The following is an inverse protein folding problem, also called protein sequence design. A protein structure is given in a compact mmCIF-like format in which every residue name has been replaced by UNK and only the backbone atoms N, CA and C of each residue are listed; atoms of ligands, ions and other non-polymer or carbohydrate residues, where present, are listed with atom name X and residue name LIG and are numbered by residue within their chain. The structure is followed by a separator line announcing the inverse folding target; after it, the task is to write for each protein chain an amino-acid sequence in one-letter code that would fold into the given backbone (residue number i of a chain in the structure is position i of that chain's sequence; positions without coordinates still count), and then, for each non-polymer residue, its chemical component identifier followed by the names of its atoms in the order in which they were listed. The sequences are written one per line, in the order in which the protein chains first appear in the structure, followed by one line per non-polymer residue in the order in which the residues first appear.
data_IF_564468313136
#
_entry.id   IF_564468313136
#
_cell.length_a   1.000
_cell.length_b   1.000
_cell.length_c   1.000
_cell.angle_alpha   90.00
_cell.angle_beta   90.00
_cell.angle_gamma   90.00
#
_symmetry.space_group_name_H-M   'P 1'
#
loop_
_entity.id
_entity.type
_entity.pdbx_description
1 polymer ?
#
# COMPACT_ATOMS: atom_id res chain seq x y z
N UNK A 1 -3.88 -4.64 -24.10
CA UNK A 1 -5.45 -4.08 -23.59
C UNK A 1 -5.11 -2.16 -24.15
N UNK A 2 -5.89 -1.91 -24.98
CA UNK A 2 -6.07 -0.38 -24.90
C UNK A 2 -6.13 0.83 -24.34
N UNK A 3 -5.33 1.59 -23.80
CA UNK A 3 -5.65 2.70 -23.32
C UNK A 3 -6.68 3.33 -23.13
N UNK A 4 -7.50 3.32 -24.32
CA UNK A 4 -8.83 3.82 -24.69
C UNK A 4 -9.94 2.89 -23.75
N UNK A 5 -9.73 1.60 -24.22
CA UNK A 5 -10.69 0.44 -23.47
C UNK A 5 -11.17 0.49 -21.86
N UNK A 6 -9.63 1.32 -21.55
CA UNK A 6 -8.99 1.08 -19.80
C UNK A 6 -9.90 2.27 -19.35
N UNK A 7 -9.65 3.78 -20.15
CA UNK A 7 -10.78 4.92 -19.26
C UNK A 7 -12.25 4.37 -19.81
N UNK A 8 -12.68 3.71 -20.58
CA UNK A 8 -14.29 3.57 -20.72
C UNK A 8 -14.61 2.58 -20.03
N UNK A 9 -13.90 1.76 -19.52
CA UNK A 9 -14.37 0.83 -18.12
C UNK A 9 -14.53 1.52 -16.78
N UNK A 10 -12.98 2.61 -16.36
CA UNK A 10 -13.29 3.29 -15.49
C UNK A 10 -14.69 4.34 -15.75
N UNK A 11 -15.06 5.09 -16.44
CA UNK A 11 -15.78 5.88 -17.04
C UNK A 11 -17.23 5.38 -16.21
N UNK A 12 -17.61 4.12 -17.06
CA UNK A 12 -18.99 3.43 -16.85
C UNK A 12 -18.68 3.16 -15.65
N UNK A 13 -17.32 2.78 -14.74
CA UNK A 13 -17.94 2.21 -13.56
C UNK A 13 -18.33 2.91 -12.49
N UNK A 14 -17.62 4.24 -12.84
CA UNK A 14 -17.95 5.48 -11.78
C UNK A 14 -18.84 5.95 -11.93
N UNK A 15 -19.60 6.05 -13.21
CA UNK A 15 -20.97 6.05 -13.48
C UNK A 15 -22.01 5.44 -12.71
N UNK A 16 -21.87 3.81 -13.10
CA UNK A 16 -22.64 3.21 -12.46
C UNK A 16 -22.92 3.48 -10.60
N UNK A 17 -21.09 3.69 -10.15
CA UNK A 17 -21.24 4.29 -8.78
C UNK A 17 -21.85 5.36 -8.61
N UNK A 18 -21.61 6.44 -8.94
CA UNK A 18 -22.48 7.70 -8.90
C UNK A 18 -24.09 7.80 -9.01
N UNK A 19 -24.40 6.28 -9.68
CA UNK A 19 -26.38 6.32 -9.81
C UNK A 19 -26.54 5.85 -8.43
N UNK A 20 -25.79 5.00 -8.16
CA UNK A 20 -26.25 4.15 -7.11
C UNK A 20 -26.03 4.89 -5.72
N UNK A 21 -24.96 5.86 -5.79
CA UNK A 21 -24.69 6.50 -4.56
C UNK A 21 -26.03 7.53 -4.17
N UNK A 22 -26.42 8.21 -5.70
CA UNK A 22 -27.64 9.18 -5.57
C UNK A 22 -28.71 8.33 -5.31
N UNK A 23 -28.63 7.43 -5.45
CA UNK A 23 -30.07 6.63 -4.85
C UNK A 23 -29.64 6.38 -3.36
N UNK A 24 -28.57 6.15 -2.95
CA UNK A 24 -28.42 5.54 -1.63
C UNK A 24 -28.61 6.95 -0.63
N UNK A 25 -28.00 8.13 -1.65
CA UNK A 25 -28.37 9.91 -0.65
C UNK A 25 -29.76 9.95 -0.54
N UNK A 26 -30.82 9.60 -1.46
CA UNK A 26 -32.03 9.63 -1.09
C UNK A 26 -32.70 8.67 0.09
N UNK A 27 -31.98 7.85 0.42
CA UNK A 27 -32.25 7.44 1.37
C UNK A 27 -31.97 7.28 2.82
N UNK A 28 -31.00 8.26 3.27
CA UNK A 28 -29.80 8.53 4.60
C UNK A 28 -31.18 9.43 5.28
N UNK A 29 -32.16 9.86 5.23
CA UNK A 29 -33.20 9.63 6.59
C UNK A 29 -32.72 8.27 7.28
N UNK A 30 -31.91 8.22 8.80
CA UNK A 30 -31.68 7.57 9.63
C UNK A 30 -31.41 6.23 9.57
N UNK A 31 -30.33 5.89 9.16
CA UNK A 31 -29.78 4.72 9.71
C UNK A 31 -28.53 4.73 10.91
N UNK A 32 -28.44 3.96 11.61
CA UNK A 32 -27.13 3.86 12.44
C UNK A 32 -25.94 4.02 11.28
N UNK A 33 -25.05 3.76 11.83
CA UNK A 33 -23.51 4.17 11.09
C UNK A 33 -22.99 2.54 10.85
N UNK A 34 -23.18 1.97 9.47
CA UNK A 34 -22.79 0.95 9.69
C UNK A 34 -21.05 0.94 10.01
N UNK A 35 -20.58 -0.41 10.64
CA UNK A 35 -19.43 0.03 10.83
C UNK A 35 -18.54 0.05 9.50
N UNK A 36 -17.19 0.87 9.62
CA UNK A 36 -16.59 0.89 8.04
C UNK A 36 -15.92 -0.17 7.76
N UNK A 37 -16.15 -0.49 6.69
CA UNK A 37 -15.12 -1.68 5.68
C UNK A 37 -14.01 -1.07 5.39
N UNK A 38 -12.99 -1.44 6.54
CA UNK A 38 -10.91 -0.52 6.64
C UNK A 38 -10.58 -1.61 5.21
N UNK A 39 -10.34 -0.97 4.23
CA UNK A 39 -9.35 -2.02 3.69
C UNK A 39 -7.86 -1.12 3.82
N UNK A 40 -6.46 -2.12 4.10
CA UNK A 40 -5.30 -1.23 3.77
C UNK A 40 -4.67 -1.70 2.57
N UNK A 41 -4.54 -0.77 1.83
CA UNK A 41 -3.59 -0.66 0.79
C UNK A 41 -2.27 -0.73 0.58
N UNK A 42 -0.95 -1.85 1.15
CA UNK A 42 0.27 -1.77 1.33
C UNK A 42 1.03 -1.20 -0.05
N UNK A 43 1.61 -0.47 -0.22
CA UNK A 43 2.16 -0.63 -1.31
C UNK A 43 4.01 -1.21 -1.42
N UNK A 44 4.95 -0.79 -2.37
CA UNK A 44 6.26 -1.21 -2.37
C UNK A 44 7.11 -0.46 -2.28
N UNK A 45 8.40 -0.45 -1.78
CA UNK A 45 9.07 0.24 -1.69
C UNK A 45 10.67 0.02 -1.21
N UNK A 46 10.51 -1.37 -1.04
CA UNK A 46 11.97 -1.98 -0.77
C UNK A 46 12.38 -1.65 1.14
N UNK A 47 13.40 -1.58 1.45
CA UNK A 47 14.01 -1.21 2.90
C UNK A 47 13.13 0.57 3.18
N UNK A 48 12.27 0.77 2.17
CA UNK A 48 11.23 2.02 3.19
C UNK A 48 10.19 1.49 3.68
N UNK A 49 10.26 -0.40 3.21
CA UNK A 49 8.96 -0.59 4.26
C UNK A 49 8.67 -0.60 5.46
N UNK A 50 10.16 -0.48 6.41
CA UNK A 50 10.12 0.47 7.53
C UNK A 50 9.50 1.45 7.76
N UNK A 51 9.24 2.59 6.85
CA UNK A 51 8.23 3.60 7.31
C UNK A 51 7.40 3.22 7.05
N UNK A 52 6.64 2.52 6.33
CA UNK A 52 5.12 2.10 6.24
C UNK A 52 4.60 1.03 7.85
N UNK A 53 5.93 0.39 8.04
CA UNK A 53 5.44 -0.41 9.74
C UNK A 53 5.61 0.80 10.61
N UNK A 54 5.95 1.72 10.49
CA UNK A 54 6.03 3.31 11.31
C UNK A 54 4.35 3.45 11.29
N UNK A 55 4.58 3.67 9.98
CA UNK A 55 2.78 4.33 9.96
C UNK A 55 1.85 3.44 10.24
N UNK A 56 1.98 2.12 10.32
CA UNK A 56 0.90 1.20 10.97
C UNK A 56 1.09 0.81 12.12
N UNK A 57 2.23 1.17 12.93
CA UNK A 57 1.41 0.74 14.24
C UNK A 57 1.07 2.58 14.54
N UNK A 58 1.27 3.90 14.09
CA UNK A 58 0.26 4.64 14.51
C UNK A 58 -1.00 4.53 14.63
N UNK A 59 -1.44 4.19 13.14
CA UNK A 59 -3.09 4.06 12.47
C UNK A 59 -3.43 2.87 13.87
N UNK A 60 -3.09 1.44 14.28
CA UNK A 60 -3.29 0.82 15.25
C UNK A 60 -3.59 1.13 16.37
N UNK A 61 -2.85 2.09 17.37
CA UNK A 61 -2.58 2.98 17.88
C UNK A 61 -4.12 3.68 18.38
N UNK A 62 -4.02 4.36 16.98
CA UNK A 62 -5.55 5.11 16.90
C UNK A 62 -6.74 4.41 16.78
N UNK A 63 -6.76 2.50 16.96
CA UNK A 63 -7.97 2.45 16.79
C UNK A 63 -8.36 2.09 15.31
N UNK A 64 -7.72 2.32 14.31
CA UNK A 64 -7.67 2.55 12.85
C UNK A 64 -7.29 1.00 12.90
N UNK A 65 -8.26 0.29 12.44
CA UNK A 65 -7.83 -1.44 12.40
C UNK A 65 -8.14 -2.18 11.00
N UNK A 66 -7.89 -3.06 9.98
CA UNK A 66 -8.27 -3.06 8.77
C UNK A 66 -9.34 -4.04 9.10
N UNK A 67 -10.32 -3.95 8.00
CA UNK A 67 -10.81 -5.57 7.72
C UNK A 67 -10.45 -6.34 6.38
N UNK A 68 -9.49 -5.71 5.99
CA UNK A 68 -9.09 -6.58 4.56
C UNK A 68 -7.76 -5.74 4.24
N UNK A 69 -6.67 -6.22 3.39
CA UNK A 69 -5.91 -6.18 3.43
C UNK A 69 -4.90 -6.85 2.02
N UNK A 70 -4.58 -5.56 1.24
CA UNK A 70 -3.94 -6.00 -0.20
C UNK A 70 -2.35 -5.19 -0.59
N UNK A 71 -1.55 -5.92 -0.96
CA UNK A 71 -0.49 -5.72 -0.15
C UNK A 71 0.81 -5.94 -1.83
N UNK A 72 1.69 -5.01 -1.74
CA UNK A 72 2.63 -5.41 -3.34
C UNK A 72 4.08 -5.37 -2.20
N UNK A 73 5.18 -5.77 -2.58
CA UNK A 73 6.30 -6.01 -2.51
C UNK A 73 6.56 -5.84 -1.43
N UNK A 74 7.79 -4.57 -0.43
CA UNK A 74 7.77 -4.44 1.05
C UNK A 74 6.54 -4.26 1.78
N UNK A 75 5.29 -4.12 0.92
CA UNK A 75 4.34 -4.09 1.93
C UNK A 75 3.49 -5.41 1.34
N UNK A 76 4.09 -6.77 1.21
CA UNK A 76 3.29 -7.70 1.01
C UNK A 76 3.86 -8.35 2.66
N UNK A 77 5.26 -8.10 3.00
CA UNK A 77 5.85 -8.31 4.06
C UNK A 77 5.21 -8.03 5.20
N UNK A 78 5.34 -6.36 5.39
CA UNK A 78 4.04 -5.65 6.41
C UNK A 78 2.38 -6.11 6.12
N UNK A 79 1.99 -6.34 5.21
CA UNK A 79 1.09 -7.03 5.22
C UNK A 79 0.81 -8.52 6.10
N UNK A 80 1.64 -9.42 5.03
CA UNK A 80 1.84 -10.40 5.98
C UNK A 80 1.76 -11.07 7.48
N UNK A 81 2.59 -10.14 7.67
CA UNK A 81 2.67 -9.68 9.40
C UNK A 81 1.76 -9.49 10.23
N UNK A 82 0.92 -8.31 9.83
CA UNK A 82 0.02 -7.68 10.40
C UNK A 82 -0.98 -8.74 10.13
N UNK A 83 -1.53 -9.20 9.01
CA UNK A 83 -2.66 -9.52 8.47
C UNK A 83 -2.63 -10.84 10.13
N UNK A 84 -2.04 -11.17 10.53
CA UNK A 84 -2.12 -12.63 11.35
C UNK A 84 -2.25 -12.36 12.79
N UNK A 85 -2.33 -11.06 13.06
CA UNK A 85 -2.89 -10.23 14.94
C UNK A 85 -2.78 -8.72 14.32
N UNK A 86 -3.85 -7.76 13.94
CA UNK A 86 -3.52 -6.42 13.51
C UNK A 86 -3.97 -5.87 15.19
N UNK A 87 -2.83 -5.80 15.34
CA UNK A 87 -2.60 -4.99 17.30
C UNK A 87 -1.29 -4.15 16.87
N UNK A 88 -1.40 -2.92 17.75
CA UNK A 88 -0.20 -2.24 18.32
C UNK A 88 1.23 -3.13 18.57
N UNK A 89 0.81 -4.15 19.33
CA UNK A 89 1.94 -5.06 19.52
C UNK A 89 2.32 -5.73 18.57
N UNK A 90 1.70 -6.34 17.71
CA UNK A 90 2.25 -6.85 16.69
C UNK A 90 2.80 -5.81 15.42
N UNK A 91 2.48 -4.66 15.64
CA UNK A 91 3.26 -3.29 14.63
C UNK A 91 4.59 -3.07 15.36
N UNK A 92 4.96 -3.40 16.49
CA UNK A 92 6.13 -2.82 17.45
C UNK A 92 6.80 -4.58 17.02
N UNK A 93 6.62 -5.52 16.96
CA UNK A 93 7.26 -6.44 16.74
C UNK A 93 7.47 -6.31 14.33
N UNK A 94 6.76 -6.12 13.77
CA UNK A 94 7.10 -5.30 12.83
C UNK A 94 8.25 -4.57 12.57
N UNK A 95 8.15 -3.33 13.35
CA UNK A 95 9.12 -2.48 13.39
C UNK A 95 10.58 -3.07 13.94
N UNK A 96 10.57 -3.66 15.01
CA UNK A 96 11.57 -4.83 15.24
C UNK A 96 12.34 -5.67 14.11
N UNK A 97 11.59 -6.11 13.56
CA UNK A 97 11.53 -6.99 12.32
C UNK A 97 12.97 -6.01 11.44
N UNK A 98 11.81 -5.09 10.80
CA UNK A 98 13.03 -4.27 10.20
C UNK A 98 14.16 -3.34 10.82
N UNK A 99 14.08 -3.39 11.82
CA UNK A 99 15.56 -2.61 12.96
C UNK A 99 16.60 -4.18 12.89
N UNK A 100 16.45 -5.33 12.50
CA UNK A 100 16.90 -6.53 12.44
C UNK A 100 17.40 -6.84 11.25
N UNK A 101 17.06 -6.25 9.82
CA UNK A 101 17.19 -6.49 8.63
C UNK A 101 18.44 -6.13 8.19
N UNK A 102 18.97 -6.17 8.08
CA UNK A 102 20.15 -5.82 7.37
C UNK A 102 20.27 -5.75 5.55
N UNK A 103 21.26 -4.44 5.28
CA UNK A 103 21.35 -5.20 3.57
C UNK A 103 22.10 -6.03 3.54
N UNK A 104 22.71 -7.03 3.80
CA UNK A 104 23.54 -7.97 4.15
C UNK A 104 22.53 -9.61 4.30
N UNK A 105 21.29 -9.14 4.84
CA UNK A 105 20.50 -10.05 4.77
C UNK A 105 19.87 -9.83 3.56
N UNK A 106 19.73 -9.27 3.27
CA UNK A 106 18.88 -9.42 1.71
C UNK A 106 19.63 -9.66 0.43
N UNK A 107 20.42 -8.80 0.45
CA UNK A 107 21.28 -9.01 -0.86
C UNK A 107 22.50 -9.88 -0.83
N UNK A 108 22.91 -10.32 0.03
CA UNK A 108 24.37 -11.20 0.48
C UNK A 108 25.42 -10.51 0.48
N UNK A 109 26.63 -11.05 1.02
CA UNK A 109 27.66 -10.64 1.65
C UNK A 109 28.49 -10.57 0.00
N UNK A 110 28.17 -11.06 -0.84
CA UNK A 110 28.94 -10.88 -1.97
C UNK A 110 28.64 -9.92 -3.60
N UNK A 111 28.47 -8.83 -3.26
CA UNK A 111 28.32 -7.70 -3.43
C UNK A 111 28.72 -7.64 -4.85
N UNK A 112 30.02 -8.04 -5.03
CA UNK A 112 31.03 -8.20 -6.36
C UNK A 112 30.22 -9.27 -7.44
N UNK A 113 29.35 -10.43 -6.71
CA UNK A 113 28.58 -11.00 -7.89
C UNK A 113 27.40 -10.20 -8.94
N UNK A 114 27.35 -8.98 -8.26
CA UNK A 114 26.11 -8.02 -8.89
C UNK A 114 26.86 -7.58 -10.13
N UNK A 115 28.04 -7.21 -9.87
CA UNK A 115 28.56 -6.60 -11.06
C UNK A 115 29.41 -8.05 -12.85
N UNK A 116 29.71 -8.69 -11.86
CA UNK A 116 30.07 -10.42 -12.48
C UNK A 116 28.23 -10.78 -13.31
N UNK A 117 27.25 -10.59 -12.85
CA UNK A 117 26.02 -10.91 -13.39
C UNK A 117 25.53 -9.75 -14.06
N UNK A 118 25.67 -8.52 -14.21
CA UNK A 118 25.51 -7.83 -14.92
C UNK A 118 26.49 -7.83 -16.18
N UNK A 119 27.79 -8.06 -16.41
CA UNK A 119 28.71 -8.22 -17.29
C UNK A 119 27.78 -9.64 -18.45
N UNK A 120 27.59 -10.77 -17.13
CA UNK A 120 27.01 -11.92 -18.09
C UNK A 120 25.97 -11.87 -18.67
N UNK A 121 25.10 -10.45 -18.68
CA UNK A 121 23.67 -10.00 -19.16
C UNK A 121 22.61 -11.07 -18.20
N UNK A 122 23.00 -11.51 -16.83
CA UNK A 122 21.74 -11.98 -16.48
C UNK A 122 20.44 -11.49 -15.81
N UNK A 123 19.32 -12.11 -15.63
CA UNK A 123 18.09 -11.49 -15.71
C UNK A 123 18.05 -10.07 -14.38
N UNK A 124 18.91 -10.65 -13.20
CA UNK A 124 19.17 -9.93 -11.98
C UNK A 124 20.43 -9.89 -11.74
N UNK A 125 20.79 -8.55 -10.57
CA UNK A 125 22.21 -8.40 -9.92
C UNK A 125 22.45 -9.02 -8.80
N UNK A 126 21.34 -9.58 -8.36
CA UNK A 126 21.52 -10.43 -6.76
C UNK A 126 20.96 -11.45 -7.06
N UNK A 127 21.02 -12.38 -5.85
CA UNK A 127 19.74 -13.64 -6.34
C UNK A 127 18.90 -13.89 -5.14
N UNK A 128 17.83 -14.48 -5.32
CA UNK A 128 16.47 -14.43 -4.42
C UNK A 128 16.75 -15.26 -2.81
N UNK A 129 17.85 -16.11 -2.76
CA UNK A 129 18.13 -16.71 -1.35
C UNK A 129 18.39 -15.54 -0.46
N UNK A 130 18.85 -14.10 -0.24
CA UNK A 130 18.91 -13.90 1.11
C UNK A 130 17.36 -13.72 1.60
N UNK A 131 16.79 -12.98 0.52
CA UNK A 131 15.26 -12.15 1.00
C UNK A 131 14.22 -13.55 1.27
N UNK A 132 14.79 -14.96 0.29
CA UNK A 132 14.17 -15.76 0.66
C UNK A 132 14.36 -16.30 2.54
N UNK A 133 15.40 -16.28 2.82
CA UNK A 133 15.83 -16.84 4.25
C UNK A 133 15.35 -15.93 5.21
N UNK A 134 15.22 -14.65 4.71
CA UNK A 134 14.23 -13.66 5.73
C UNK A 134 12.88 -13.91 6.28
N UNK A 135 12.66 -13.94 4.42
CA UNK A 135 11.25 -14.56 4.82
C UNK A 135 10.64 -15.91 5.78
N UNK A 136 11.48 -16.66 5.24
CA UNK A 136 11.59 -18.17 5.95
C UNK A 136 11.96 -17.86 7.65
N UNK A 137 12.72 -16.86 8.04
CA UNK A 137 12.80 -16.56 9.51
C UNK A 137 11.14 -16.33 10.00
N UNK A 138 10.91 -15.21 9.24
CA UNK A 138 9.70 -13.97 9.78
C UNK A 138 8.12 -14.82 9.79
N UNK A 139 8.00 -15.46 7.89
CA UNK A 139 7.09 -15.65 7.87
C UNK A 139 6.60 -17.65 8.15
N UNK A 140 7.97 -18.19 7.82
CA UNK A 140 7.52 -20.22 8.10
C UNK A 140 7.02 -20.41 7.07
N UNK A 141 6.09 -21.60 7.51
CA UNK A 141 4.81 -22.04 6.68
C UNK A 141 3.81 -21.61 7.01
N UNK A 142 3.89 -20.38 7.22
CA UNK A 142 2.63 -19.86 6.94
C UNK A 142 1.91 -19.64 5.87
N UNK A 143 0.43 -19.88 5.83
CA UNK A 143 -0.72 -19.67 4.86
C UNK A 143 -1.31 -18.57 4.61
N UNK A 144 -2.17 -17.87 3.97
CA UNK A 144 -3.56 -17.40 3.43
C UNK A 144 -4.74 -17.64 4.31
N UNK A 145 -4.74 -18.86 4.91
CA UNK A 145 -5.79 -19.55 5.84
C UNK A 145 -5.46 -19.55 7.22
N UNK A 146 -3.91 -19.06 7.73
CA UNK A 146 -4.01 -18.29 8.92
C UNK A 146 -4.14 -17.09 9.11
N UNK A 147 -4.40 -16.29 8.72
CA UNK A 147 -4.58 -14.71 8.68
C UNK A 147 -5.89 -14.48 9.41
N UNK A 148 -5.94 -13.67 10.62
CA UNK A 148 -7.26 -13.00 11.01
C UNK A 148 -7.84 -12.30 10.02
N UNK A 149 -6.97 -11.06 9.34
CA UNK A 149 -7.73 -10.21 8.37
C UNK A 149 -7.09 -10.71 7.00
N UNK A 150 -8.22 -10.88 6.23
CA UNK A 150 -8.12 -11.52 4.69
C UNK A 150 -6.76 -10.80 4.17
N UNK A 151 -5.99 -11.23 3.31
CA UNK A 151 -4.67 -10.82 2.86
C UNK A 151 -4.65 -11.59 1.18
N UNK A 152 -4.46 -10.25 0.81
CA UNK A 152 -3.90 -10.29 -0.88
C UNK A 152 -2.88 -9.39 -0.80
N UNK A 153 -1.89 -10.36 -1.61
CA UNK A 153 -0.57 -10.52 -2.53
C UNK A 153 -0.79 -10.12 -4.12
N UNK A 154 0.03 -9.08 -4.17
CA UNK A 154 -0.06 -8.58 -5.82
C UNK A 154 1.32 -9.08 -6.39
N UNK A 155 1.16 -9.64 -7.24
CA UNK A 155 2.82 -10.02 -7.84
C UNK A 155 2.24 -9.29 -9.69
N UNK A 156 3.36 -9.11 -10.89
CA UNK A 156 2.68 -8.92 -11.75
C UNK A 156 3.55 -10.02 -12.89
N UNK A 157 2.38 -10.16 -13.47
CA UNK A 157 3.18 -11.16 -14.72
C UNK A 157 3.60 -10.92 -15.51
N UNK A 158 4.97 -11.48 -16.30
CA UNK A 158 5.76 -10.18 -16.64
C UNK A 158 5.53 -10.91 -18.15
N UNK A 159 4.85 -12.59 -18.66
CA UNK A 159 4.05 -12.53 -20.02
C UNK A 159 3.04 -11.46 -20.56
N UNK A 160 2.24 -11.16 -19.71
CA UNK A 160 0.75 -10.58 -19.91
C UNK A 160 0.95 -8.92 -19.36
N UNK A 161 1.67 -8.18 -18.18
CA UNK A 161 1.71 -7.44 -17.88
C UNK A 161 0.33 -7.10 -16.89
N UNK A 162 -0.29 -8.38 -16.36
CA UNK A 162 -1.44 -8.29 -15.92
C UNK A 162 -1.06 -8.38 -14.29
N UNK A 163 -1.88 -8.33 -13.36
CA UNK A 163 -1.77 -8.31 -11.91
C UNK A 163 -2.46 -9.80 -11.54
N UNK A 164 -0.97 -10.70 -11.31
CA UNK A 164 -1.23 -11.98 -10.38
C UNK A 164 -1.85 -11.81 -8.84
N UNK A 165 -2.62 -12.28 -8.41
CA UNK A 165 -3.11 -11.89 -7.00
C UNK A 165 -2.84 -13.41 -6.28
N UNK A 166 -2.56 -13.24 -5.18
CA UNK A 166 -2.12 -14.36 -4.19
C UNK A 166 -3.25 -14.36 -3.00
N UNK A 167 -3.94 -15.18 -2.34
CA UNK A 167 -4.74 -15.50 -1.69
C UNK A 167 -5.09 -16.76 -0.73
N UNK A 168 -4.53 -17.19 -1.06
CA UNK A 168 -4.40 -18.65 -0.96
C UNK A 168 -2.94 -19.59 -1.04
N UNK A 169 -3.16 -20.65 0.00
CA UNK A 169 -1.84 -21.28 0.07
C UNK A 169 -1.17 -20.96 0.95
N UNK A 170 0.41 -21.20 0.71
CA UNK A 170 1.86 -20.57 1.58
C UNK A 170 2.11 -18.90 0.95
N UNK A 171 2.18 -18.16 2.53
CA UNK A 171 2.31 -16.83 2.19
C UNK A 171 3.97 -16.36 1.64
N UNK A 172 4.67 -17.15 1.87
CA UNK A 172 6.40 -16.87 1.84
C UNK A 172 6.46 -17.22 0.26
N UNK A 173 6.03 -18.03 -0.76
CA UNK A 173 6.29 -17.95 -2.14
C UNK A 173 6.06 -16.54 -3.03
N UNK A 174 4.50 -16.18 -2.28
CA UNK A 174 3.97 -14.80 -2.74
C UNK A 174 4.38 -13.77 -2.56
N UNK A 175 4.95 -13.46 -1.14
CA UNK A 175 5.98 -12.35 -0.88
C UNK A 175 7.51 -11.72 -1.84
N UNK A 176 7.79 -13.68 -1.83
CA UNK A 176 9.40 -13.62 -2.48
C UNK A 176 8.73 -13.10 -4.54
N UNK A 177 7.93 -13.35 -4.74
CA UNK A 177 7.56 -12.73 -6.27
C UNK A 177 6.51 -11.48 -6.50
N UNK A 178 6.05 -10.83 -5.34
CA UNK A 178 5.27 -9.84 -4.95
C UNK A 178 6.75 -8.74 -4.66
N UNK A 179 7.88 -9.04 -4.42
CA UNK A 179 9.30 -8.66 -4.09
C UNK A 179 10.12 -8.86 -5.06
N UNK A 180 10.40 -9.28 -6.58
CA UNK A 180 11.12 -9.58 -7.06
C UNK A 180 11.27 -8.61 -8.31
N UNK A 181 11.88 -7.43 -7.60
CA UNK A 181 11.72 -5.99 -8.52
C UNK A 181 12.82 -6.30 -9.80
N UNK A 182 12.44 -5.88 -10.56
CA UNK A 182 13.07 -6.70 -11.97
C UNK A 182 14.63 -5.37 -11.96
N UNK A 183 15.45 -6.38 -12.51
CA UNK A 183 16.61 -5.83 -12.35
C UNK A 183 17.83 -6.09 -11.28
N UNK A 184 16.84 -6.33 -10.15
CA UNK A 184 17.58 -6.00 -8.67
C UNK A 184 16.86 -7.69 -8.30
N UNK A 185 16.33 -8.59 -8.33
CA UNK A 185 15.76 -9.82 -8.53
C UNK A 185 15.65 -10.28 -8.87
N UNK A 186 15.71 -12.41 -9.39
CA UNK A 186 15.24 -12.82 -10.62
C UNK A 186 13.79 -13.15 -10.71
N UNK A 187 12.64 -12.75 -11.34
CA UNK A 187 11.63 -13.21 -11.77
C UNK A 187 11.83 -14.50 -11.20
N UNK A 188 10.19 -14.97 -10.14
CA UNK A 188 9.95 -16.22 -9.68
C UNK A 188 8.68 -16.47 -10.50
N UNK A 189 9.48 -17.99 -11.26
CA UNK A 189 8.32 -18.98 -12.02
C UNK A 189 7.52 -19.88 -10.88
N UNK A 190 6.44 -19.64 -11.35
CA UNK A 190 5.16 -20.70 -10.81
C UNK A 190 4.65 -20.99 -11.78
N UNK A 191 4.20 -22.28 -11.91
CA UNK A 191 3.58 -22.68 -12.87
C UNK A 191 3.56 -22.40 -14.28
N UNK A 192 2.92 -21.91 -15.13
CA UNK A 192 2.96 -21.15 -16.45
C UNK A 192 3.53 -19.90 -16.01
N UNK A 193 3.73 -19.20 -14.66
CA UNK A 193 3.48 -17.80 -14.57
C UNK A 193 5.19 -17.16 -14.68
N UNK A 194 5.69 -16.16 -15.08
CA UNK A 194 6.83 -15.17 -14.72
C UNK A 194 6.25 -14.54 -13.69
N UNK A 195 6.31 -14.31 -12.66
CA UNK A 195 5.82 -13.40 -11.99
C UNK A 195 7.58 -12.56 -11.53
N UNK A 196 7.27 -10.80 -11.62
CA UNK A 196 7.97 -10.01 -10.65
C UNK A 196 7.00 -8.68 -9.78
N UNK A 197 7.54 -8.30 -9.10
CA UNK A 197 7.82 -7.09 -8.12
C UNK A 197 5.75 -6.37 -8.75
N UNK A 198 4.81 -7.05 -7.97
CA UNK A 198 3.77 -6.38 -8.06
C UNK A 198 3.49 -4.60 -8.68
N UNK A 199 4.37 -3.68 -7.98
CA UNK A 199 4.89 -2.33 -8.08
C UNK A 199 4.76 -2.11 -9.58
N UNK A 200 4.60 -3.11 -10.70
CA UNK A 200 4.22 -2.63 -12.08
C UNK A 200 2.74 -2.36 -12.55
N UNK A 201 2.17 -3.38 -11.33
CA UNK A 201 0.80 -3.46 -11.76
C UNK A 201 -0.05 -3.07 -10.19
N UNK A 202 0.55 -2.08 -9.43
CA UNK A 202 0.29 -1.32 -8.72
C UNK A 202 -1.40 -1.28 -8.15
N UNK A 203 -1.78 -0.23 -9.34
CA UNK A 203 -3.44 0.05 -9.44
C UNK A 203 -4.27 -1.18 -9.35
N UNK A 204 -3.85 -1.95 -9.61
CA UNK A 204 -5.01 -3.26 -9.24
C UNK A 204 -4.99 -3.55 -8.02
N UNK A 205 -4.58 -2.76 -6.76
CA UNK A 205 -4.85 -2.90 -5.50
C UNK A 205 -5.36 -2.56 -5.38
N UNK A 206 -5.97 -1.08 -5.56
CA UNK A 206 -7.10 0.13 -5.76
C UNK A 206 -8.31 -0.35 -5.97
N UNK A 207 -8.28 -1.48 -7.05
CA UNK A 207 -9.55 -2.14 -7.72
C UNK A 207 -9.95 -3.23 -6.71
N UNK A 208 -9.26 -3.76 -6.37
CA UNK A 208 -9.14 -5.24 -5.66
C UNK A 208 -9.60 -4.53 -4.19
N UNK A 209 -9.36 -3.67 -3.54
CA UNK A 209 -10.14 -2.91 -2.32
C UNK A 209 -11.69 -2.13 -2.39
N UNK A 210 -11.85 -1.84 -3.54
CA UNK A 210 -13.36 -1.23 -4.24
C UNK A 210 -13.92 -2.09 -4.16
N UNK A 211 -13.47 -3.56 -5.30
CA UNK A 211 -13.88 -4.56 -5.67
C UNK A 211 -14.47 -5.46 -4.13
N UNK A 212 -14.32 -5.23 -3.15
CA UNK A 212 -13.97 -5.93 -2.03
C UNK A 212 -15.65 -5.81 -1.11
N UNK A 213 -15.10 -3.96 -1.76
CA UNK A 213 -16.08 -3.53 -1.02
C UNK A 213 -15.75 -2.16 -0.08
N UNK A 214 -15.08 -2.11 0.23
CA UNK A 214 -14.03 -1.13 1.49
C UNK A 214 -15.07 0.15 1.49
N UNK A 215 -15.50 0.72 2.51
CA UNK A 215 -16.03 2.09 2.88
C UNK A 215 -15.13 3.53 3.06
N UNK A 216 -13.86 2.94 3.70
CA UNK A 216 -12.41 3.53 4.34
C UNK A 216 -11.48 2.76 3.35
N UNK A 217 -10.58 3.31 2.74
CA UNK A 217 -9.01 3.47 2.05
C UNK A 217 -8.33 3.44 3.30
N UNK A 218 -7.20 3.19 4.17
CA UNK A 218 -5.81 3.48 4.40
C UNK A 218 -5.06 3.13 3.65
N UNK A 219 -4.46 4.22 2.31
CA UNK A 219 -3.56 3.82 1.42
C UNK A 219 -1.96 4.42 1.51
N UNK A 220 -0.84 3.87 2.05
CA UNK A 220 -0.13 3.64 2.50
C UNK A 220 1.05 3.46 1.66
N UNK A 221 1.96 4.43 1.29
CA UNK A 221 3.24 3.62 0.89
C UNK A 221 4.48 4.12 1.70
N UNK A 222 5.39 3.40 0.80
CA UNK A 222 7.00 3.18 1.73
C UNK A 222 7.46 5.02 1.85
N UNK A 223 6.99 5.77 0.99
CA UNK A 223 7.37 6.99 1.05
C UNK A 223 8.83 7.05 0.14
N UNK A 224 9.15 8.59 -0.25
CA UNK A 224 10.42 9.17 -1.26
C UNK A 224 11.00 10.01 -0.82
N UNK A 225 12.21 9.93 -0.90
CA UNK A 225 13.79 10.61 -0.76
C UNK A 225 12.88 12.40 -1.23
N UNK A 226 13.10 12.71 -0.15
CA UNK A 226 12.24 14.88 -0.85
C UNK A 226 13.39 15.38 -1.10
N UNK A 227 13.68 16.45 -2.04
CA UNK A 227 14.56 17.49 -2.44
C UNK A 227 16.20 17.32 -2.49
N UNK A 228 16.26 16.15 -2.46
CA UNK A 228 17.78 15.93 -3.29
C UNK A 228 17.88 15.43 -5.10
N UNK A 229 18.94 15.91 -5.60
CA UNK A 229 19.39 16.19 -6.73
C UNK A 229 20.23 15.23 -6.83
N UNK A 230 20.39 13.63 -7.28
CA UNK A 230 21.42 13.00 -7.45
C UNK A 230 21.92 13.43 -8.82
N UNK A 231 23.41 14.46 -8.09
CA UNK A 231 24.30 14.64 -8.72
C UNK A 231 24.81 12.95 -9.41
N UNK A 232 24.49 12.00 -8.91
CA UNK A 232 25.07 10.19 -9.83
C UNK A 232 24.35 9.91 -11.22
N UNK A 233 25.50 9.98 -12.19
CA UNK A 233 24.24 10.12 -13.53
C UNK A 233 24.72 8.39 -14.00
N UNK A 234 25.12 7.43 -13.28
CA UNK A 234 25.32 5.68 -13.50
C UNK A 234 23.76 5.68 -13.83
N UNK A 235 24.09 4.48 -14.66
CA UNK A 235 22.62 3.79 -15.18
C UNK A 235 21.93 3.39 -14.08
N UNK A 236 22.30 2.64 -13.30
CA UNK A 236 21.44 2.13 -11.68
C UNK A 236 20.85 3.37 -11.22
N UNK A 237 21.39 4.70 -10.89
CA UNK A 237 20.43 5.80 -10.24
C UNK A 237 20.04 6.47 -10.89
N UNK A 238 19.69 6.26 -12.10
CA UNK A 238 18.84 7.56 -13.11
C UNK A 238 17.75 6.09 -13.33
N UNK A 239 17.94 4.87 -12.89
CA UNK A 239 16.49 3.48 -13.39
C UNK A 239 16.28 3.51 -11.86
N UNK A 240 16.44 3.52 -10.74
CA UNK A 240 16.66 4.28 -9.56
C UNK A 240 15.26 5.22 -9.58
N UNK A 241 15.97 6.11 -9.53
CA UNK A 241 15.24 7.41 -9.67
C UNK A 241 14.16 7.69 -10.40
N UNK A 242 14.20 7.15 -11.47
CA UNK A 242 12.80 7.03 -12.58
C UNK A 242 11.69 6.58 -12.06
N UNK A 243 12.39 4.86 -11.36
CA UNK A 243 11.03 4.12 -10.75
C UNK A 243 10.34 4.67 -9.74
N UNK A 244 11.24 5.81 -8.73
CA UNK A 244 10.70 6.41 -7.44
C UNK A 244 9.57 7.92 -8.25
N UNK A 245 10.15 8.08 -9.18
CA UNK A 245 9.45 9.21 -9.67
C UNK A 245 7.92 8.58 -10.33
N UNK A 246 8.00 7.74 -10.50
CA UNK A 246 7.17 6.35 -11.12
C UNK A 246 5.96 6.53 -10.39
N UNK A 247 6.50 5.93 -8.92
CA UNK A 247 6.00 5.34 -8.08
C UNK A 247 5.57 6.43 -6.64
N UNK A 248 5.59 7.60 -7.08
CA UNK A 248 5.33 8.38 -6.49
C UNK A 248 4.08 9.24 -6.89
N UNK A 249 4.37 9.56 -8.69
CA UNK A 249 3.53 9.60 -9.68
C UNK A 249 2.04 9.00 -9.54
N UNK A 250 2.19 7.83 -9.68
CA UNK A 250 1.36 6.65 -9.20
C UNK A 250 0.22 6.76 -8.39
N UNK A 251 1.12 6.76 -6.99
CA UNK A 251 0.29 7.17 -5.55
C UNK A 251 -0.91 8.32 -5.61
N UNK A 252 0.17 9.49 -6.19
CA UNK A 252 -0.50 10.44 -6.11
C UNK A 252 -2.44 10.26 -7.03
N UNK A 253 -1.73 9.89 -8.32
CA UNK A 253 -3.13 9.35 -9.28
C UNK A 253 -4.05 8.49 -8.45
N UNK A 254 -3.17 7.37 -7.87
CA UNK A 254 -3.89 6.55 -7.25
C UNK A 254 -5.13 7.13 -6.07
N UNK A 255 -4.44 8.14 -5.23
CA UNK A 255 -5.14 8.50 -4.08
C UNK A 255 -6.00 9.39 -4.02
N UNK A 256 -6.04 10.04 -5.96
CA UNK A 256 -6.92 11.17 -6.24
C UNK A 256 -8.10 10.28 -6.55
N UNK A 257 -7.95 9.41 -7.51
CA UNK A 257 -9.06 8.33 -8.07
C UNK A 257 -9.98 7.60 -7.46
N UNK A 258 -9.13 7.16 -6.00
CA UNK A 258 -9.83 6.47 -4.75
C UNK A 258 -10.92 7.41 -4.24
N UNK A 259 -10.33 8.37 -3.73
CA UNK A 259 -11.38 9.70 -3.34
C UNK A 259 -12.22 10.13 -4.25
N UNK A 260 -12.05 10.21 -5.40
CA UNK A 260 -13.33 10.63 -6.78
C UNK A 260 -14.08 9.05 -6.64
N UNK A 261 -13.71 8.14 -6.59
CA UNK A 261 -15.02 7.24 -6.10
C UNK A 261 -15.90 6.92 -5.14
N UNK A 262 -15.67 8.00 -4.06
CA UNK A 262 -16.91 8.43 -2.94
C UNK A 262 -16.25 7.49 -1.69
N UNK A 263 -15.12 7.11 -1.65
CA UNK A 263 -14.89 6.44 -0.98
C UNK A 263 -13.39 6.94 0.39
N UNK A 264 -14.14 7.07 1.75
CA UNK A 264 -13.54 7.16 2.74
C UNK A 264 -11.55 7.02 2.58
N UNK A 265 -10.47 8.10 2.08
CA UNK A 265 -9.37 7.75 1.62
C UNK A 265 -8.11 8.69 3.06
N UNK A 266 -7.58 7.82 3.58
CA UNK A 266 -6.65 8.27 4.46
C UNK A 266 -5.36 7.84 3.42
N UNK A 267 -4.54 8.79 2.79
CA UNK A 267 -3.41 8.64 2.35
C UNK A 267 -2.30 8.94 2.98
N UNK A 268 -1.39 8.04 3.38
CA UNK A 268 -0.32 7.90 4.03
C UNK A 268 1.46 8.32 3.09
N UNK A 269 2.11 9.22 2.85
CA UNK A 269 3.23 9.26 2.14
C UNK A 269 4.24 9.73 2.89
N UNK A 270 5.02 8.66 3.93
CA UNK A 270 6.25 8.87 4.71
C UNK A 270 7.44 9.95 3.31
N UNK A 271 7.79 10.83 3.91
CA UNK A 271 9.12 12.14 3.25
C UNK A 271 10.57 11.51 4.19
N UNK A 272 11.15 10.77 3.35
CA UNK A 272 12.36 10.06 3.71
C UNK A 272 13.75 11.22 3.33
N UNK A 273 14.62 11.26 4.87
CA UNK A 273 15.57 12.05 4.76
C UNK A 273 16.77 12.01 3.53
N UNK A 274 16.59 10.25 3.95
CA UNK A 274 17.71 10.33 2.75
C UNK A 274 17.68 8.70 2.46
N UNK A 275 18.52 7.84 1.57
CA UNK A 275 18.51 6.21 1.23
C UNK A 275 17.73 5.85 0.11
N UNK A 276 18.42 4.64 -0.29
CA UNK A 276 17.26 4.03 -1.52
C UNK A 276 16.80 2.81 -1.15
N UNK A 277 16.01 2.28 -2.16
CA UNK A 277 15.45 1.16 -2.01
C UNK A 277 15.74 -0.23 -1.46
N UNK A 278 17.85 -0.26 -1.45
CA UNK A 278 18.45 -1.35 -0.97
C UNK A 278 19.23 -0.68 0.61
N UNK A 279 18.87 0.25 1.51
CA UNK A 279 19.31 0.38 2.05
C UNK A 279 18.45 0.06 3.63
N UNK A 280 18.61 -1.32 4.02
CA UNK A 280 17.90 -1.64 5.06
C UNK A 280 18.65 -0.98 6.57
N UNK A 281 19.55 -0.84 6.46
CA UNK A 281 20.63 -0.55 7.60
C UNK A 281 20.09 1.48 8.02
N UNK A 282 19.15 1.61 7.05
CA UNK A 282 18.10 3.10 7.44
C UNK A 282 17.00 3.04 8.12
N UNK A 283 16.66 1.77 8.17
CA UNK A 283 15.41 1.67 8.96
C UNK A 283 14.97 2.29 10.15
N UNK A 284 15.63 2.77 11.40
CA UNK A 284 15.19 3.34 12.89
C UNK A 284 14.66 5.00 11.51
N UNK A 285 15.93 5.57 10.95
CA UNK A 285 15.16 6.67 10.58
C UNK A 285 13.74 6.51 9.65
N UNK A 286 13.67 5.36 8.85
CA UNK A 286 12.17 5.36 7.99
C UNK A 286 11.26 5.04 8.88
N UNK A 287 11.39 4.49 10.08
CA UNK A 287 10.46 4.16 10.97
C UNK A 287 9.41 5.61 11.52
N UNK A 288 10.84 6.56 12.37
CA UNK A 288 10.45 7.37 12.38
C UNK A 288 9.83 8.44 11.44
N UNK A 289 10.11 8.56 10.46
CA UNK A 289 9.64 9.37 9.18
C UNK A 289 7.55 8.52 8.95
N UNK A 290 7.51 7.22 9.10
CA UNK A 290 6.71 6.62 8.92
C UNK A 290 5.67 7.00 10.02
N UNK A 291 5.93 7.03 11.46
CA UNK A 291 5.24 7.79 12.57
C UNK A 291 4.98 9.12 12.13
N UNK A 292 5.96 9.82 11.72
CA UNK A 292 5.54 11.21 11.89
C UNK A 292 4.46 11.92 10.52
N UNK A 293 4.60 10.80 9.21
CA UNK A 293 3.74 10.86 8.30
C UNK A 293 2.47 10.42 8.62
N UNK A 294 2.44 9.61 9.32
CA UNK A 294 0.67 8.89 9.53
C UNK A 294 0.42 9.76 10.80
N UNK A 295 1.17 10.27 11.82
CA UNK A 295 0.54 11.41 12.51
C UNK A 295 0.06 12.95 12.38
N UNK A 296 0.49 13.29 10.68
CA UNK A 296 0.55 14.33 9.75
C UNK A 296 -0.82 13.82 9.47
N UNK A 297 -1.11 12.88 8.51
CA UNK A 297 -2.27 12.77 8.24
C UNK A 297 -3.50 12.17 8.84
N UNK A 298 -3.47 11.53 10.02
CA UNK A 298 -4.57 11.53 11.34
C UNK A 298 -5.15 13.17 11.48
N UNK A 299 -3.61 14.10 12.18
CA UNK A 299 -4.37 15.42 12.92
C UNK A 299 -4.96 16.09 11.40
N UNK A 300 -4.68 15.76 9.88
CA UNK A 300 -5.66 16.60 8.92
C UNK A 300 -6.63 15.56 9.16
N UNK A 301 -6.93 14.22 9.29
CA UNK A 301 -8.16 13.82 9.48
C UNK A 301 -9.56 14.46 10.35
N UNK A 302 -8.83 14.26 11.39
CA UNK A 302 -9.64 14.42 12.81
C UNK A 302 -9.81 16.22 12.01
N UNK A 303 -9.45 16.80 11.58
CA UNK A 303 -9.98 17.83 11.73
C UNK A 303 -11.03 18.29 10.51
N UNK A 304 -10.98 17.22 9.25
CA UNK A 304 -12.40 17.23 8.10
C UNK A 304 -13.48 16.71 8.79
N UNK A 305 -13.48 15.70 9.83
CA UNK A 305 -14.92 15.53 10.09
C UNK A 305 -15.16 16.59 11.01
N UNK A 306 -14.62 17.31 11.82
CA UNK A 306 -15.24 18.45 12.63
C UNK A 306 -15.72 19.91 11.64
N UNK A 307 -14.90 19.84 10.89
CA UNK A 307 -15.76 20.75 9.48
C UNK A 307 -16.95 20.86 8.68
N UNK A 308 -17.64 19.38 8.91
CA UNK A 308 -19.16 18.77 8.28
C UNK A 308 -20.01 19.82 9.28
N UNK A 309 -21.08 21.07 8.48
CA UNK A 309 -21.72 21.85 9.42
C UNK A 309 -22.52 21.01 10.04
N UNK A 310 -22.89 20.72 11.18
CA UNK A 310 -24.30 19.76 12.03
C UNK A 310 -25.44 20.47 11.57
N UNK A 311 -26.41 19.95 10.77
CA UNK A 311 -27.72 20.39 10.51
C UNK A 311 -28.21 21.64 10.74
N UNK A 312 -28.82 22.49 9.63
CA UNK A 312 -29.42 23.77 9.82
C UNK A 312 -30.57 23.43 11.17
N UNK A 313 -30.51 24.15 12.21
CA UNK A 313 -31.53 24.22 13.29
C UNK A 313 -33.14 24.66 12.55
N UNK A 314 -33.93 23.79 12.93
CA UNK A 314 -34.76 23.61 12.65
C UNK A 314 -35.62 25.06 13.09
N UNK A 315 -35.61 26.59 12.17
CA UNK A 315 -36.21 27.40 12.84
C UNK A 315 -37.96 27.33 12.18
N UNK A 316 -38.96 26.60 12.77
CA UNK A 316 -40.11 26.45 12.83
C UNK A 316 -40.38 28.07 13.86
N UNK A 317 -40.27 29.12 13.22
CA UNK A 317 -40.96 30.01 13.50
C UNK A 317 -42.39 29.90 13.66
N UNK A 318 -43.37 29.86 14.68
CA UNK A 318 -44.81 29.77 15.24
C UNK A 318 -45.02 31.30 14.64
N UNK A 319 -46.23 31.09 13.53
CA UNK A 319 -46.84 32.16 12.95
C UNK A 319 -47.95 32.42 14.09
N UNK A 320 -48.29 32.81 15.24
CA UNK A 320 -49.51 33.18 15.60
C UNK A 320 -50.52 34.08 15.16
N UNK A 321 -50.96 33.82 14.38
CA UNK A 321 -52.08 34.27 13.62
C UNK A 321 -53.56 34.91 14.71
N UNK A 322 -53.41 35.85 15.30
CA UNK A 322 -54.54 36.66 16.24
C UNK A 322 -55.31 37.20 15.27
N UNK A 323 -56.14 37.20 14.50
CA UNK A 323 -57.34 38.24 13.57
C UNK A 323 -58.32 38.21 14.79
N UNK A 324 -58.56 39.52 15.05
CA UNK A 324 -59.28 40.27 15.88
C UNK A 324 -60.47 40.92 15.22
N UNK A 325 -61.42 40.82 15.27
CA UNK A 325 -62.80 41.01 15.03
C UNK A 325 -63.00 42.14 13.97
#
# INVERSE_FOLDING_TARGET
MDLLTWRGRVSTWLNRRRSATNALESERGLRPSQPHRTAFILLGGGARGAAQAGALRVLLEHGIVPNYIVSISAGSWNGAFLAQDPTPERARELEDLWLHTSTLDIVGPRRWRAAINALAQRSSLYGSSGMRRVAERYLGELTFEDMRVPLRIVATDLKTGSAHFFSEGTVLPAVVASSAMPGVFPPVIMSDNVLIDGGIADWAACLDALNWGATRICFVACGAVVGRESRSRTVRRVLERSLEISLRNNFEAMAFALRASGVEVLAIFPELPRGTMLDFDLAPSFIEAGHAAARKALAAWDHSDADTPDSPADDTEAHDESVGA
#
